data_IF_161133591073
#
_entry.id   IF_161133591073
#
_cell.length_a   1.000
_cell.length_b   1.000
_cell.length_c   1.000
_cell.angle_alpha   90.00
_cell.angle_beta   90.00
_cell.angle_gamma   90.00
#
_symmetry.space_group_name_H-M   'P 1'
#
loop_
_entity.id
_entity.type
_entity.pdbx_description
1 polymer ?
#
# COMPACT_ATOMS: atom_id res chain seq x y z
N UNK A 1 -12.45 -40.35 -45.23
CA UNK A 1 -14.18 -39.78 -45.84
C UNK A 1 -14.57 -38.81 -44.74
N UNK A 2 -14.69 -37.91 -44.83
CA UNK A 2 -15.46 -36.98 -44.10
C UNK A 2 -16.67 -36.96 -42.41
N UNK A 3 -16.34 -36.50 -41.65
CA UNK A 3 -17.11 -35.26 -41.12
C UNK A 3 -16.79 -34.29 -39.93
N UNK A 4 -16.96 -33.01 -40.47
CA UNK A 4 -16.96 -31.87 -40.01
C UNK A 4 -18.19 -31.92 -39.62
N UNK A 5 -18.01 -31.11 -37.92
CA UNK A 5 -19.26 -31.12 -37.16
C UNK A 5 -19.09 -29.34 -36.47
N UNK A 6 -19.92 -28.66 -37.21
CA UNK A 6 -20.05 -27.32 -36.55
C UNK A 6 -20.96 -27.03 -35.77
N UNK A 7 -21.20 -26.53 -34.43
CA UNK A 7 -22.28 -26.43 -33.34
C UNK A 7 -22.00 -25.17 -32.83
N UNK A 8 -23.00 -24.08 -33.44
CA UNK A 8 -23.49 -23.15 -33.04
C UNK A 8 -23.75 -22.31 -31.76
N UNK A 9 -23.11 -20.88 -31.33
CA UNK A 9 -23.93 -19.66 -30.34
C UNK A 9 -25.30 -20.27 -29.56
N UNK A 10 -25.60 -20.19 -28.54
CA UNK A 10 -26.83 -20.01 -28.39
C UNK A 10 -26.53 -19.08 -27.12
N UNK A 11 -27.44 -18.28 -27.01
CA UNK A 11 -27.31 -16.78 -25.35
C UNK A 11 -28.49 -17.46 -25.19
N UNK A 12 -28.88 -17.60 -23.38
CA UNK A 12 -30.38 -17.28 -23.05
C UNK A 12 -29.57 -16.55 -21.69
N UNK A 13 -30.30 -15.74 -21.15
CA UNK A 13 -30.59 -15.23 -20.29
C UNK A 13 -31.53 -15.78 -19.35
N UNK A 14 -32.02 -15.64 -17.84
CA UNK A 14 -33.28 -15.99 -17.43
C UNK A 14 -33.43 -14.62 -16.51
N UNK A 15 -34.58 -13.90 -17.28
CA UNK A 15 -35.18 -12.83 -16.49
C UNK A 15 -36.44 -14.29 -15.06
N UNK A 16 -36.45 -13.37 -14.06
CA UNK A 16 -36.67 -13.84 -13.19
C UNK A 16 -37.91 -12.68 -12.22
N UNK A 17 -39.05 -11.84 -12.96
CA UNK A 17 -39.98 -12.27 -12.59
C UNK A 17 -40.73 -12.53 -11.46
N UNK A 18 -41.05 -12.15 -10.16
CA UNK A 18 -42.15 -12.19 -9.26
C UNK A 18 -42.77 -11.32 -9.05
N UNK A 19 -44.29 -10.93 -9.35
CA UNK A 19 -44.84 -9.92 -8.83
C UNK A 19 -45.45 -10.44 -7.60
N UNK A 20 -46.59 -9.13 -7.17
CA UNK A 20 -47.39 -9.76 -5.83
C UNK A 20 -47.12 -8.83 -4.47
N UNK A 21 -47.39 -7.33 -4.51
CA UNK A 21 -49.10 -6.79 -4.52
C UNK A 21 -49.30 -6.80 -2.90
N UNK A 22 -49.64 -6.37 -2.16
CA UNK A 22 -50.47 -4.99 -2.01
C UNK A 22 -50.62 -3.86 -1.32
N UNK A 23 -51.11 -2.94 -0.80
CA UNK A 23 -51.99 -2.15 -0.07
C UNK A 23 -51.09 -1.08 0.80
N UNK A 24 -51.56 0.46 0.29
CA UNK A 24 -51.62 1.26 1.48
C UNK A 24 -52.35 1.68 2.59
N UNK A 25 -51.86 2.43 3.76
CA UNK A 25 -52.58 2.99 4.44
C UNK A 25 -51.75 4.14 4.88
N UNK A 26 -52.05 5.56 5.06
CA UNK A 26 -51.80 6.89 4.85
C UNK A 26 -52.83 6.85 6.28
N UNK A 27 -52.21 7.48 7.53
CA UNK A 27 -53.08 8.46 8.24
C UNK A 27 -51.65 8.98 9.45
N UNK A 28 -51.56 10.68 9.28
CA UNK A 28 -51.83 11.50 10.25
C UNK A 28 -50.67 11.09 11.73
N UNK A 29 -50.07 12.54 12.10
CA UNK A 29 -49.40 12.88 13.02
C UNK A 29 -50.43 13.31 14.36
N UNK A 30 -50.15 12.71 15.64
CA UNK A 30 -51.00 13.19 16.73
C UNK A 30 -49.47 13.05 17.81
N UNK A 31 -49.15 14.20 18.43
CA UNK A 31 -48.52 14.65 19.51
C UNK A 31 -49.18 13.82 20.62
N UNK A 32 -48.96 13.12 21.39
CA UNK A 32 -48.38 13.00 22.84
C UNK A 32 -47.87 13.42 23.73
N UNK A 33 -48.39 14.27 24.25
CA UNK A 33 -47.55 14.70 25.91
C UNK A 33 -48.53 13.98 27.11
N UNK A 34 -47.49 13.33 27.94
CA UNK A 34 -47.48 12.81 29.03
C UNK A 34 -47.18 13.84 29.91
N UNK A 35 -48.22 14.01 31.13
CA UNK A 35 -47.80 14.51 32.45
C UNK A 35 -48.33 14.03 33.98
N UNK A 36 -47.49 14.69 34.78
CA UNK A 36 -47.99 14.03 35.75
C UNK A 36 -46.45 13.52 36.95
N UNK A 37 -46.22 13.64 38.44
CA UNK A 37 -46.85 13.88 39.49
C UNK A 37 -46.21 14.69 40.20
N UNK A 38 -46.35 15.59 40.87
CA UNK A 38 -45.91 16.47 41.96
C UNK A 38 -46.54 15.94 43.42
N UNK A 39 -45.70 14.91 44.22
CA UNK A 39 -46.58 15.62 45.40
C UNK A 39 -45.29 15.68 46.77
N UNK A 40 -44.90 16.82 47.32
CA UNK A 40 -44.62 16.80 48.67
C UNK A 40 -45.54 16.27 49.51
N UNK A 41 -44.71 15.87 50.78
CA UNK A 41 -44.77 16.88 52.21
C UNK A 41 -43.37 17.28 52.87
N UNK A 42 -43.56 17.92 54.16
CA UNK A 42 -42.24 18.15 54.41
C UNK A 42 -42.71 17.72 56.10
N UNK A 43 -41.29 18.18 56.90
CA UNK A 43 -40.90 18.62 57.93
C UNK A 43 -40.87 17.37 59.11
N UNK A 44 -39.81 17.15 60.02
CA UNK A 44 -39.16 18.13 60.56
C UNK A 44 -37.61 17.53 61.48
N UNK A 45 -37.05 18.43 61.35
CA UNK A 45 -35.48 17.99 62.48
C UNK A 45 -34.97 16.44 62.35
N UNK A 46 -33.29 16.80 61.97
CA UNK A 46 -32.21 16.87 63.15
C UNK A 46 -30.93 17.22 62.52
N UNK A 47 -30.30 17.69 63.44
CA UNK A 47 -29.08 18.52 63.27
C UNK A 47 -28.21 17.02 63.02
N UNK A 48 -26.90 17.19 62.51
CA UNK A 48 -25.72 16.72 62.16
C UNK A 48 -24.72 17.10 61.22
N UNK A 49 -24.00 18.26 61.39
CA UNK A 49 -23.04 18.67 60.09
C UNK A 49 -21.83 17.63 60.35
N UNK A 50 -21.33 17.25 59.65
CA UNK A 50 -19.51 16.64 59.71
C UNK A 50 -18.95 17.75 58.73
N UNK A 51 -17.98 18.30 58.97
CA UNK A 51 -17.10 19.06 58.46
C UNK A 51 -16.34 18.37 56.60
N UNK A 52 -16.48 19.26 55.77
CA UNK A 52 -16.14 18.94 54.68
C UNK A 52 -14.47 19.39 54.69
N UNK A 53 -13.75 17.74 54.06
CA UNK A 53 -12.52 17.72 54.54
C UNK A 53 -12.15 18.62 52.76
N UNK A 54 -11.07 19.34 52.94
CA UNK A 54 -10.41 20.10 51.94
C UNK A 54 -9.69 19.20 50.79
N UNK A 55 -9.95 18.51 50.40
CA UNK A 55 -9.70 18.27 49.05
C UNK A 55 -8.10 19.71 48.61
N UNK A 56 -6.91 19.29 48.87
CA UNK A 56 -5.62 19.59 48.24
C UNK A 56 -5.35 18.83 47.18
N UNK A 57 -5.68 19.99 45.95
CA UNK A 57 -5.28 19.24 45.04
C UNK A 57 -3.47 19.48 44.84
N UNK A 58 -2.90 18.64 44.35
CA UNK A 58 -1.09 18.79 44.22
C UNK A 58 -1.29 19.95 42.56
N UNK A 59 -1.03 21.00 43.01
CA UNK A 59 -0.57 22.20 41.53
C UNK A 59 0.73 21.24 40.93
N UNK A 60 0.32 20.78 39.72
CA UNK A 60 1.12 20.24 38.99
C UNK A 60 1.72 21.27 38.14
N UNK A 61 2.78 22.34 38.38
CA UNK A 61 2.91 23.80 37.38
C UNK A 61 4.08 23.10 37.43
N UNK A 62 4.04 21.85 35.70
CA UNK A 62 5.04 21.30 34.86
C UNK A 62 4.49 22.75 33.94
N UNK A 63 5.36 23.61 33.47
CA UNK A 63 5.21 24.74 32.41
C UNK A 63 5.59 23.85 30.73
N UNK A 64 3.87 23.67 30.24
CA UNK A 64 4.10 22.90 29.29
C UNK A 64 5.37 23.67 28.22
N UNK A 65 6.26 23.35 27.58
CA UNK A 65 7.31 23.95 26.58
C UNK A 65 6.64 24.53 25.60
N UNK A 66 6.65 26.08 25.87
CA UNK A 66 6.90 26.93 24.45
C UNK A 66 6.93 26.70 23.72
N UNK A 67 6.12 25.91 22.75
CA UNK A 67 6.81 25.49 21.28
C UNK A 67 6.99 26.85 20.60
N UNK A 68 8.53 27.35 20.49
CA UNK A 68 8.42 28.59 19.84
C UNK A 68 8.19 28.67 18.45
N UNK A 69 7.87 29.59 18.06
CA UNK A 69 7.64 29.82 16.59
C UNK A 69 8.86 29.49 15.35
N UNK A 70 9.73 29.79 16.13
CA UNK A 70 11.49 29.40 15.70
C UNK A 70 11.24 27.77 15.13
N UNK A 71 10.98 27.01 16.33
CA UNK A 71 10.79 25.22 16.65
C UNK A 71 10.59 24.79 15.47
N UNK A 72 9.05 25.22 15.68
CA UNK A 72 8.35 24.98 14.48
C UNK A 72 8.21 25.46 12.62
N UNK A 73 9.28 26.39 12.52
CA UNK A 73 9.28 26.97 11.33
C UNK A 73 10.77 25.74 10.89
N UNK A 74 11.72 25.41 12.05
CA UNK A 74 12.63 24.42 12.25
C UNK A 74 11.99 23.03 11.35
N UNK A 75 11.55 22.54 12.06
CA UNK A 75 10.77 21.14 12.08
C UNK A 75 10.32 21.05 10.50
N UNK A 76 9.50 22.33 9.92
CA UNK A 76 8.89 22.09 8.90
C UNK A 76 10.11 22.37 7.37
N UNK A 77 10.92 23.23 7.67
CA UNK A 77 12.20 22.99 7.44
C UNK A 77 13.00 21.33 7.02
N UNK A 78 13.37 20.66 8.19
CA UNK A 78 13.49 19.82 8.43
C UNK A 78 12.51 18.85 7.37
N UNK A 79 11.32 18.88 8.04
CA UNK A 79 10.33 17.95 6.66
C UNK A 79 10.37 18.23 4.86
N UNK A 80 11.01 19.54 4.87
CA UNK A 80 10.87 19.67 3.64
C UNK A 80 12.45 19.16 2.89
N UNK A 81 13.30 19.51 3.48
CA UNK A 81 14.69 18.53 3.13
C UNK A 81 14.64 17.25 2.86
N UNK A 82 13.96 16.60 4.00
CA UNK A 82 14.08 14.59 3.80
C UNK A 82 12.66 14.83 2.74
N UNK A 83 12.05 15.90 2.64
CA UNK A 83 11.16 15.19 1.60
C UNK A 83 11.93 15.16 -0.29
N UNK A 84 13.11 16.25 -0.04
CA UNK A 84 13.44 16.58 -1.38
C UNK A 84 14.24 15.70 -1.48
N UNK A 85 15.15 14.21 -0.89
CA UNK A 85 16.01 13.56 -0.67
C UNK A 85 15.85 12.17 -0.55
N UNK A 86 14.40 12.10 -0.24
CA UNK A 86 13.60 11.13 -0.24
C UNK A 86 12.29 10.89 -1.60
N UNK A 87 12.38 11.98 -2.34
CA UNK A 87 11.76 12.06 -3.62
C UNK A 87 12.60 11.65 -4.91
N UNK A 88 14.05 11.30 -4.20
CA UNK A 88 15.28 10.97 -5.20
C UNK A 88 14.68 9.15 -5.19
N UNK A 89 13.97 9.00 -6.16
CA UNK A 89 13.92 7.82 -6.86
C UNK A 89 13.24 7.11 -5.90
N UNK A 90 12.25 6.76 -6.05
CA UNK A 90 11.19 5.16 -5.65
C UNK A 90 11.88 4.19 -6.17
N UNK A 91 12.96 3.03 -5.25
CA UNK A 91 13.72 2.31 -5.97
C UNK A 91 12.72 1.43 -6.32
N UNK A 92 12.66 0.44 -7.63
CA UNK A 92 12.26 -0.80 -8.43
C UNK A 92 11.87 -1.95 -6.89
N UNK A 93 11.14 -2.89 -6.72
CA UNK A 93 10.55 -3.56 -5.88
C UNK A 93 10.48 -2.83 -4.91
N UNK A 94 9.82 -1.61 -4.31
CA UNK A 94 9.27 -1.23 -3.35
C UNK A 94 7.91 -1.76 -3.41
N UNK A 95 7.23 -2.07 -2.15
CA UNK A 95 5.98 -1.96 -1.91
C UNK A 95 5.71 -0.84 -1.70
N UNK A 96 4.86 -0.03 -2.09
CA UNK A 96 3.45 0.66 -1.95
C UNK A 96 2.41 0.79 -2.15
N UNK A 97 1.57 1.65 -1.07
CA UNK A 97 0.26 1.30 -0.59
C UNK A 97 -0.97 2.91 -1.18
N UNK A 98 -1.44 2.86 -1.47
CA UNK A 98 -2.10 4.22 -1.77
C UNK A 98 -3.14 4.96 -0.66
N UNK A 99 -3.30 5.60 -0.96
CA UNK A 99 -3.50 7.22 0.26
C UNK A 99 -4.57 6.52 1.16
N UNK A 100 -5.35 6.35 0.33
CA UNK A 100 -6.97 5.87 0.89
C UNK A 100 -6.73 4.06 1.74
N UNK A 101 -5.84 3.40 1.24
CA UNK A 101 -6.02 2.17 1.58
C UNK A 101 -5.10 2.44 2.87
N UNK A 102 -4.14 3.28 2.94
CA UNK A 102 -3.30 3.50 4.00
C UNK A 102 -4.19 3.83 4.79
N UNK A 103 -4.62 4.80 5.29
CA UNK A 103 -5.62 5.66 5.58
C UNK A 103 -6.13 4.75 6.53
N UNK A 104 -6.92 4.23 5.91
CA UNK A 104 -8.10 3.21 6.46
C UNK A 104 -7.54 1.99 7.08
N UNK A 105 -6.42 1.47 6.31
CA UNK A 105 -6.11 0.23 6.76
C UNK A 105 -4.94 0.73 8.51
N UNK A 106 -4.47 1.33 8.62
CA UNK A 106 -3.50 2.26 9.56
C UNK A 106 -4.16 3.06 10.62
N UNK A 107 -5.51 3.68 10.28
CA UNK A 107 -6.56 4.66 11.24
C UNK A 107 -5.58 5.52 11.39
N UNK A 108 -4.52 6.30 10.05
CA UNK A 108 -3.70 7.52 10.37
C UNK A 108 -5.19 8.84 10.20
N UNK A 109 -4.80 9.88 10.51
CA UNK A 109 -4.85 11.03 10.39
C UNK A 109 -4.69 11.96 9.50
N UNK A 110 -4.83 12.27 8.63
CA UNK A 110 -4.87 13.43 7.26
C UNK A 110 -3.08 13.84 8.17
N UNK A 111 -2.86 14.39 9.24
CA UNK A 111 -1.34 15.51 9.77
C UNK A 111 -0.52 14.05 9.66
N UNK A 112 -1.05 13.05 10.05
CA UNK A 112 0.22 11.85 10.23
C UNK A 112 0.70 11.41 8.84
N UNK A 113 0.11 11.32 8.12
CA UNK A 113 -0.16 10.81 6.60
C UNK A 113 0.70 12.09 5.82
N UNK A 114 0.31 12.92 6.34
CA UNK A 114 1.57 14.45 5.31
C UNK A 114 2.86 14.54 6.34
N UNK A 115 3.34 13.52 7.51
CA UNK A 115 4.65 13.78 7.71
C UNK A 115 5.83 12.79 7.11
N UNK A 116 4.86 11.87 5.76
CA UNK A 116 5.30 10.57 5.14
C UNK A 116 6.24 11.31 4.02
N UNK A 117 6.77 10.83 3.16
CA UNK A 117 7.21 11.02 1.74
C UNK A 117 6.22 10.09 1.17
N UNK A 118 5.92 10.71 -0.29
CA UNK A 118 4.87 10.22 -0.92
C UNK A 118 5.00 10.31 -2.41
N UNK A 119 5.08 9.71 -3.33
CA UNK A 119 4.46 9.78 -4.90
C UNK A 119 3.49 9.91 -5.47
N UNK A 120 3.35 11.09 -6.23
CA UNK A 120 2.59 10.90 -6.84
C UNK A 120 2.23 10.80 -8.22
N UNK A 121 0.49 9.93 -8.55
CA UNK A 121 0.55 9.41 -9.66
C UNK A 121 -0.76 9.63 -10.39
N UNK A 122 -0.67 9.75 -11.74
CA UNK A 122 -2.15 10.24 -12.51
C UNK A 122 -3.21 9.57 -11.87
N UNK A 123 -4.35 9.81 -11.39
CA UNK A 123 -5.42 9.45 -11.39
C UNK A 123 -6.60 9.26 -12.16
N UNK A 124 -7.01 8.08 -12.67
CA UNK A 124 -7.36 8.09 -14.30
C UNK A 124 -9.19 8.68 -14.05
N UNK A 125 -9.33 8.52 -12.76
CA UNK A 125 -10.75 9.06 -12.65
C UNK A 125 -11.45 10.85 -12.62
N UNK A 126 -9.94 11.53 -12.11
CA UNK A 126 -9.61 12.99 -12.39
C UNK A 126 -8.71 13.24 -11.93
N UNK A 127 -7.71 13.61 -13.27
CA UNK A 127 -6.85 14.06 -13.58
C UNK A 127 -6.06 15.65 -12.91
N UNK A 128 -7.06 16.26 -12.43
CA UNK A 128 -7.26 17.13 -11.82
C UNK A 128 -6.43 17.70 -9.84
N UNK A 129 -7.07 15.81 -9.82
CA UNK A 129 -6.49 15.29 -8.26
C UNK A 129 -5.84 13.77 -8.18
N UNK A 130 -4.24 14.32 -8.52
CA UNK A 130 -3.20 13.39 -8.58
C UNK A 130 -3.38 12.39 -7.17
N UNK A 131 -3.86 10.93 -7.21
CA UNK A 131 -3.53 9.69 -6.61
C UNK A 131 -1.74 10.24 -5.49
N UNK A 132 -1.55 9.66 -4.50
CA UNK A 132 -0.93 9.55 -3.38
C UNK A 132 -0.16 8.44 -2.63
N UNK A 133 0.78 7.76 -3.64
CA UNK A 133 1.49 6.53 -2.70
C UNK A 133 2.57 6.54 -1.82
N UNK A 134 2.33 5.66 -1.03
CA UNK A 134 3.39 6.04 -0.03
C UNK A 134 4.16 4.74 0.60
N UNK A 135 5.65 4.29 0.26
CA UNK A 135 5.94 3.02 0.95
C UNK A 135 5.73 2.66 2.36
N UNK A 136 5.23 0.85 1.83
CA UNK A 136 4.45 0.19 3.05
C UNK A 136 5.68 0.08 4.42
N UNK A 137 6.78 0.04 4.25
CA UNK A 137 7.96 0.39 5.06
C UNK A 137 7.69 1.24 6.10
N UNK A 138 7.62 2.57 5.48
CA UNK A 138 7.27 4.11 6.04
C UNK A 138 6.53 4.00 7.04
N UNK A 139 4.80 3.55 6.59
CA UNK A 139 3.48 3.29 6.98
C UNK A 139 3.76 2.49 8.00
N UNK A 140 4.36 1.51 8.63
CA UNK A 140 4.86 0.72 9.21
C UNK A 140 5.50 1.22 10.47
N UNK A 141 6.64 1.59 9.60
CA UNK A 141 7.42 2.35 10.77
C UNK A 141 7.10 3.52 11.34
N UNK A 142 6.09 4.17 11.16
CA UNK A 142 5.21 5.25 11.37
C UNK A 142 3.62 4.83 12.21
N UNK A 143 3.08 3.70 12.05
CA UNK A 143 2.27 2.66 12.70
C UNK A 143 3.03 2.46 14.18
N UNK A 144 4.17 1.64 14.55
CA UNK A 144 4.73 1.47 15.61
C UNK A 144 5.39 2.17 16.37
N UNK A 145 5.78 3.56 15.93
CA UNK A 145 5.90 4.57 16.49
C UNK A 145 4.72 5.03 17.21
N UNK A 146 3.62 4.98 16.73
CA UNK A 146 2.43 5.98 17.37
C UNK A 146 1.79 4.83 17.86
N UNK A 147 2.20 3.40 18.34
CA UNK A 147 1.34 2.27 18.93
C UNK A 147 2.17 2.32 20.43
N UNK A 148 3.53 2.55 20.32
CA UNK A 148 4.59 3.13 21.14
C UNK A 148 4.40 4.34 22.02
N UNK A 149 3.88 5.12 21.17
CA UNK A 149 3.47 6.74 21.80
C UNK A 149 2.55 6.16 22.80
N UNK A 150 1.35 5.85 21.88
CA UNK A 150 0.28 5.74 23.10
C UNK A 150 -0.14 5.04 24.05
N UNK A 151 0.91 4.06 24.03
CA UNK A 151 1.64 3.14 25.37
C UNK A 151 2.20 3.63 25.94
N UNK A 152 3.03 4.63 25.74
CA UNK A 152 3.76 5.32 26.82
C UNK A 152 5.10 4.43 26.74
N UNK A 153 5.52 4.11 25.60
CA UNK A 153 7.04 3.50 25.36
C UNK A 153 7.90 4.36 25.49
N UNK A 154 9.05 3.95 26.40
CA UNK A 154 9.87 4.96 26.50
C UNK A 154 10.91 5.43 25.07
N UNK A 155 10.89 7.00 24.64
CA UNK A 155 12.10 6.98 23.09
C UNK A 155 10.71 7.17 22.19
N UNK A 156 9.78 6.55 22.62
CA UNK A 156 8.54 6.86 21.43
C UNK A 156 8.29 8.34 20.84
N UNK A 157 8.36 9.70 21.82
CA UNK A 157 8.77 11.09 21.39
C UNK A 157 9.58 11.41 20.85
N UNK A 158 10.86 10.55 21.22
CA UNK A 158 11.99 11.50 21.04
C UNK A 158 12.10 11.17 19.14
N UNK A 159 12.85 12.59 18.75
CA UNK A 159 13.02 12.39 17.23
C UNK A 159 13.60 11.29 16.47
N UNK A 160 14.61 10.74 17.40
CA UNK A 160 15.31 9.60 16.34
C UNK A 160 14.44 8.29 17.00
N UNK A 161 14.36 7.45 16.28
CA UNK A 161 13.50 6.05 16.75
C UNK A 161 14.62 5.04 17.25
N UNK A 162 14.32 4.61 18.17
CA UNK A 162 15.53 3.29 18.73
C UNK A 162 14.92 2.33 18.26
N UNK A 163 15.59 1.28 17.90
CA UNK A 163 15.44 -0.09 17.19
C UNK A 163 13.94 -1.10 18.24
N UNK A 164 14.67 -0.93 19.68
CA UNK A 164 13.74 -1.28 21.03
C UNK A 164 12.44 -0.90 21.30
N UNK A 165 12.22 0.66 20.89
CA UNK A 165 10.70 1.27 20.67
C UNK A 165 10.13 0.79 19.45
N UNK A 166 10.89 0.97 18.54
CA UNK A 166 10.01 0.15 16.81
C UNK A 166 9.51 -1.74 17.19
N UNK A 167 10.51 -2.13 17.79
CA UNK A 167 9.81 -3.65 18.35
C UNK A 167 8.68 -3.77 19.48
N UNK A 168 8.94 -2.72 20.35
CA UNK A 168 7.80 -3.05 20.91
C UNK A 168 6.51 -2.35 20.46
N UNK A 169 6.68 -1.30 19.91
CA UNK A 169 5.79 -0.60 19.35
C UNK A 169 5.08 -1.95 17.89
N UNK A 170 5.80 -2.34 17.20
CA UNK A 170 5.59 -3.72 16.81
C UNK A 170 4.36 -4.78 17.25
N UNK A 171 5.26 -5.21 18.57
CA UNK A 171 4.41 -6.11 19.06
C UNK A 171 2.94 -5.69 19.70
N UNK A 172 2.37 -4.68 19.87
CA UNK A 172 1.40 -3.19 20.24
C UNK A 172 0.42 -3.32 18.97
N UNK A 173 0.85 -2.95 17.99
CA UNK A 173 0.39 -2.91 17.00
C UNK A 173 0.12 -4.25 16.10
N UNK A 174 0.80 -5.13 16.10
CA UNK A 174 0.34 -6.96 15.48
C UNK A 174 -1.10 -6.95 16.38
N UNK A 175 -0.72 -6.79 18.16
CA UNK A 175 -1.61 -7.30 19.22
C UNK A 175 -3.28 -6.59 18.60
N UNK A 176 -3.25 -4.85 18.38
CA UNK A 176 -4.08 -4.48 17.61
C UNK A 176 -5.19 -4.87 16.61
N UNK A 177 -3.83 -5.24 15.51
CA UNK A 177 -4.47 -5.89 14.49
C UNK A 177 -4.94 -7.06 14.28
N UNK A 178 -4.65 -7.90 14.99
CA UNK A 178 -5.53 -9.32 16.16
C UNK A 178 -6.64 -9.22 16.70
N UNK A 179 -6.92 -7.58 17.42
CA UNK A 179 -8.71 -7.36 17.78
C UNK A 179 -9.48 -6.47 17.19
N UNK A 180 -8.30 -5.96 15.95
CA UNK A 180 -9.64 -5.59 14.67
C UNK A 180 -10.08 -6.49 14.09
N UNK A 181 -8.96 -7.68 13.71
CA UNK A 181 -9.31 -8.94 12.89
C UNK A 181 -10.66 -9.93 13.64
N UNK A 182 -10.12 -10.20 15.01
CA UNK A 182 -11.32 -10.84 15.84
C UNK A 182 -12.51 -10.09 15.87
N UNK A 183 -13.01 -8.58 15.78
CA UNK A 183 -14.13 -7.92 15.80
C UNK A 183 -14.51 -8.04 14.73
N UNK A 184 -14.05 -7.49 13.27
CA UNK A 184 -14.01 -8.12 11.94
C UNK A 184 -14.67 -9.43 11.57
N UNK A 185 -14.18 -10.29 12.39
CA UNK A 185 -15.04 -11.80 12.04
C UNK A 185 -16.21 -11.83 12.42
N UNK A 186 -16.26 -11.72 14.04
CA UNK A 186 -17.19 -11.18 15.03
C UNK A 186 -18.73 -10.91 13.96
N UNK A 187 -18.24 -9.88 13.17
CA UNK A 187 -19.51 -9.25 12.91
C UNK A 187 -19.79 -9.43 11.46
N UNK A 188 -18.58 -10.19 10.70
CA UNK A 188 -18.69 -10.72 9.35
C UNK A 188 -19.30 -11.89 8.77
N UNK A 189 -19.76 -12.63 9.53
CA UNK A 189 -19.99 -14.21 9.77
C UNK A 189 -18.17 -15.00 9.49
N UNK A 190 -17.61 -14.53 10.39
CA UNK A 190 -16.30 -15.37 10.85
C UNK A 190 -15.45 -14.83 9.23
N UNK A 191 -15.85 -13.81 8.60
CA UNK A 191 -14.98 -13.77 7.05
C UNK A 191 -13.77 -12.28 8.25
N UNK A 192 -12.25 -12.78 7.53
CA UNK A 192 -11.56 -12.05 7.66
C UNK A 192 -11.21 -10.56 7.14
N UNK A 193 -10.93 -9.48 7.66
CA UNK A 193 -10.68 -8.06 7.07
C UNK A 193 -10.01 -8.09 6.04
N UNK A 194 -10.34 -7.46 5.11
CA UNK A 194 -9.65 -7.35 3.86
C UNK A 194 -8.38 -6.91 3.94
N UNK A 195 -7.50 -7.64 3.40
CA UNK A 195 -5.78 -7.74 3.26
C UNK A 195 -5.29 -6.42 2.32
N UNK A 196 -4.29 -5.15 3.07
CA UNK A 196 -4.03 -4.19 2.71
C UNK A 196 -3.11 -4.71 1.23
N UNK A 197 -3.89 -3.96 0.48
CA UNK A 197 -3.63 -3.58 -1.14
C UNK A 197 -2.59 -2.97 -1.36
N UNK A 198 -0.89 -3.97 -1.79
CA UNK A 198 0.48 -3.21 -2.04
C UNK A 198 0.27 -3.41 -3.27
N UNK A 199 0.97 -2.58 -3.74
CA UNK A 199 1.39 -2.53 -5.33
C UNK A 199 2.71 -2.52 -5.70
N UNK A 200 3.70 -3.12 -6.21
CA UNK A 200 5.23 -3.39 -6.32
C UNK A 200 5.40 -2.19 -7.43
N UNK A 201 6.44 -1.39 -7.36
CA UNK A 201 7.20 -0.37 -8.57
C UNK A 201 7.46 -1.86 -9.23
N UNK A 202 7.17 -1.84 -10.34
CA UNK A 202 8.43 -2.43 -11.52
C UNK A 202 8.66 -1.24 -12.64
N UNK A 203 10.13 -1.69 -12.56
CA UNK A 203 10.44 -0.73 -13.59
C UNK A 203 9.72 -1.29 -14.84
N UNK A 204 8.77 -0.10 -15.54
CA UNK A 204 8.47 -0.52 -16.49
C UNK A 204 9.13 -0.47 -18.12
N UNK A 205 9.64 -1.18 -18.24
CA UNK A 205 11.15 -1.44 -19.82
C UNK A 205 10.13 -0.43 -20.46
N UNK A 206 10.93 0.55 -21.23
CA UNK A 206 10.43 1.52 -21.78
C UNK A 206 10.89 0.07 -23.29
N UNK A 207 10.41 -0.49 -24.18
CA UNK A 207 10.62 -1.22 -25.28
C UNK A 207 11.21 -0.19 -26.14
N UNK A 208 12.65 0.15 -26.53
CA UNK A 208 12.81 0.17 -27.02
C UNK A 208 13.34 -0.74 -28.30
N UNK A 209 12.30 -0.78 -29.72
CA UNK A 209 12.40 -1.96 -30.53
C UNK A 209 13.70 -2.44 -30.57
N UNK A 210 15.07 -2.04 -30.12
CA UNK A 210 16.06 -1.97 -29.89
C UNK A 210 16.52 -3.55 -29.44
N UNK A 211 16.75 -5.21 -29.83
CA UNK A 211 17.59 -5.75 -29.71
C UNK A 211 18.03 -6.10 -27.88
N UNK A 212 16.82 -5.91 -26.82
CA UNK A 212 17.44 -6.03 -25.65
C UNK A 212 18.59 -7.37 -25.23
N UNK A 213 19.74 -6.88 -24.94
CA UNK A 213 20.82 -8.07 -24.65
C UNK A 213 20.18 -8.81 -23.18
N UNK A 214 20.28 -10.17 -23.47
CA UNK A 214 19.68 -11.11 -22.61
C UNK A 214 21.04 -11.05 -21.38
N UNK A 215 20.77 -11.61 -20.12
CA UNK A 215 21.80 -10.85 -18.88
C UNK A 215 22.88 -11.94 -19.07
N UNK A 216 24.23 -11.60 -19.29
CA UNK A 216 24.96 -12.47 -19.30
C UNK A 216 25.61 -12.65 -20.55
N UNK A 217 25.14 -11.94 -21.81
CA UNK A 217 25.62 -12.33 -22.88
C UNK A 217 27.19 -11.58 -23.46
N UNK A 218 27.97 -11.61 -24.60
CA UNK A 218 28.49 -10.35 -24.73
C UNK A 218 29.15 -10.77 -26.49
N UNK A 219 29.96 -9.86 -27.15
CA UNK A 219 30.23 -9.72 -28.44
C UNK A 219 31.64 -9.93 -28.52
N UNK A 220 31.68 -11.38 -29.06
CA UNK A 220 33.10 -12.09 -29.44
C UNK A 220 33.56 -12.24 -31.06
N UNK A 221 34.55 -11.99 -31.02
CA UNK A 221 35.09 -11.03 -32.37
C UNK A 221 35.06 -12.60 -33.17
N UNK A 222 35.25 -12.63 -34.50
CA UNK A 222 35.27 -14.22 -35.69
C UNK A 222 36.14 -13.87 -36.18
N UNK A 223 37.23 -14.33 -36.57
CA UNK A 223 37.76 -14.44 -37.94
C UNK A 223 38.22 -15.90 -38.72
N UNK A 224 37.87 -15.50 -39.74
CA UNK A 224 38.38 -16.69 -40.95
C UNK A 224 39.49 -16.44 -42.49
N UNK A 225 40.37 -16.89 -41.80
CA UNK A 225 41.21 -16.68 -42.69
C UNK A 225 42.21 -15.60 -42.50
N UNK A 226 42.17 -15.78 -41.41
CA UNK A 226 43.30 -14.29 -40.33
C UNK A 226 42.67 -13.04 -40.38
N UNK A 227 41.54 -12.83 -41.07
CA UNK A 227 40.59 -11.96 -41.34
C UNK A 227 39.39 -11.54 -40.01
N UNK A 228 39.01 -10.56 -40.05
CA UNK A 228 37.62 -10.49 -39.12
C UNK A 228 36.78 -10.07 -39.53
N UNK A 229 35.60 -11.10 -40.06
CA UNK A 229 34.69 -11.42 -40.28
C UNK A 229 33.13 -11.08 -39.94
N UNK A 230 33.35 -10.50 -38.07
CA UNK A 230 32.81 -9.96 -37.63
C UNK A 230 32.77 -10.30 -36.13
N UNK A 231 31.17 -10.15 -35.52
CA UNK A 231 31.00 -10.44 -34.13
C UNK A 231 29.88 -11.57 -34.14
N UNK A 232 30.12 -12.44 -32.76
CA UNK A 232 29.34 -13.30 -32.03
C UNK A 232 28.99 -12.85 -30.84
N UNK A 233 27.23 -12.98 -31.22
CA UNK A 233 26.49 -12.81 -29.70
C UNK A 233 26.57 -14.30 -28.63
N UNK A 234 27.59 -14.20 -27.36
CA UNK A 234 27.80 -15.30 -26.44
C UNK A 234 27.00 -14.87 -25.40
N UNK A 235 26.54 -16.24 -25.11
CA UNK A 235 25.64 -16.29 -23.81
C UNK A 235 26.48 -16.89 -22.51
N UNK A 236 26.56 -16.36 -21.35
CA UNK A 236 26.81 -16.78 -19.96
C UNK A 236 26.24 -18.49 -20.26
N UNK A 237 24.85 -18.38 -20.17
CA UNK A 237 24.32 -19.84 -19.91
C UNK A 237 23.46 -19.58 -21.33
N UNK A 238 24.22 -20.60 -22.22
CA UNK A 238 23.43 -21.23 -24.05
C UNK A 238 22.75 -22.11 -23.35
N UNK A 239 21.25 -21.38 -23.53
CA UNK A 239 19.95 -22.58 -23.47
C UNK A 239 19.91 -23.23 -24.69
N UNK A 240 20.52 -23.03 -25.56
CA UNK A 240 21.13 -23.58 -27.40
C UNK A 240 22.01 -24.58 -27.13
N UNK A 241 22.81 -24.44 -26.22
CA UNK A 241 24.15 -25.60 -25.85
C UNK A 241 23.72 -27.24 -25.31
N UNK A 242 22.73 -27.05 -24.33
CA UNK A 242 22.29 -27.76 -23.55
C UNK A 242 21.83 -29.30 -24.69
N UNK A 243 20.96 -28.80 -25.70
CA UNK A 243 20.19 -29.21 -26.38
C UNK A 243 20.80 -30.18 -27.95
N UNK A 244 21.83 -31.11 -27.28
CA UNK A 244 22.02 -32.32 -28.09
C UNK A 244 21.25 -32.49 -28.51
N UNK A 245 20.96 -33.26 -29.92
CA UNK A 245 20.20 -33.90 -29.97
C UNK A 245 18.47 -34.74 -30.01
N UNK A 246 17.98 -33.67 -31.01
CA UNK A 246 16.48 -33.67 -31.07
C UNK A 246 16.35 -33.91 -32.51
N UNK A 247 16.21 -35.19 -32.92
CA UNK A 247 15.97 -35.18 -34.84
C UNK A 247 14.44 -34.94 -34.65
N UNK A 248 14.07 -33.56 -34.87
CA UNK A 248 12.89 -32.98 -35.15
C UNK A 248 13.13 -32.08 -36.20
N UNK A 249 12.01 -31.73 -36.99
CA UNK A 249 12.33 -31.33 -38.43
C UNK A 249 11.85 -29.83 -38.54
N UNK A 250 12.33 -29.12 -37.55
CA UNK A 250 11.99 -27.40 -37.18
C UNK A 250 13.10 -26.89 -37.65
N UNK A 251 12.98 -26.01 -38.69
CA UNK A 251 14.09 -25.34 -39.33
C UNK A 251 13.99 -24.09 -38.11
N UNK A 252 13.97 -24.13 -36.71
CA UNK A 252 13.90 -22.80 -35.80
C UNK A 252 15.71 -22.53 -35.48
N UNK A 253 15.87 -23.82 -35.31
CA UNK A 253 17.13 -23.57 -34.83
C UNK A 253 18.16 -22.80 -35.60
N UNK A 254 18.62 -22.96 -37.04
CA UNK A 254 19.26 -22.25 -37.88
C UNK A 254 19.13 -20.55 -38.25
N UNK A 255 17.85 -20.47 -37.83
CA UNK A 255 17.40 -19.43 -37.77
C UNK A 255 17.57 -18.33 -36.67
N UNK A 256 18.15 -19.18 -35.58
CA UNK A 256 18.59 -18.77 -34.28
C UNK A 256 20.48 -18.45 -34.52
N UNK A 257 20.64 -18.69 -35.50
CA UNK A 257 22.26 -18.64 -35.27
C UNK A 257 22.66 -17.47 -36.09
N UNK A 258 21.41 -17.35 -37.28
CA UNK A 258 22.11 -16.25 -38.58
C UNK A 258 21.44 -14.88 -37.37
N UNK A 259 20.98 -14.71 -36.53
CA UNK A 259 20.51 -13.71 -35.01
C UNK A 259 21.71 -13.33 -34.44
N UNK A 260 22.80 -14.37 -34.27
CA UNK A 260 23.78 -14.13 -33.25
C UNK A 260 24.77 -13.86 -33.90
N UNK A 261 24.98 -13.40 -35.21
CA UNK A 261 26.36 -13.27 -35.50
C UNK A 261 25.68 -11.56 -36.81
N UNK A 262 26.56 -11.15 -36.03
CA UNK A 262 27.26 -9.39 -36.84
C UNK A 262 28.11 -9.34 -37.96
N UNK A 263 27.82 -9.53 -39.11
CA UNK A 263 28.91 -8.92 -39.95
C UNK A 263 29.64 -7.51 -40.07
N UNK A 264 31.08 -7.69 -40.26
CA UNK A 264 31.98 -6.44 -39.87
C UNK A 264 31.34 -5.50 -40.69
N UNK A 265 30.40 -5.88 -41.99
CA UNK A 265 30.29 -5.03 -42.93
C UNK A 265 29.10 -4.16 -42.37
N UNK A 266 28.43 -4.79 -40.91
CA UNK A 266 27.25 -3.69 -40.31
C UNK A 266 28.07 -2.43 -39.51
N UNK A 267 29.52 -2.50 -39.49
CA UNK A 267 30.29 -1.71 -38.06
C UNK A 267 30.23 -2.76 -37.23
N UNK A 268 30.69 -1.93 -36.20
CA UNK A 268 30.91 -2.24 -34.78
C UNK A 268 28.99 -2.50 -34.33
N UNK A 269 28.88 -3.47 -33.69
CA UNK A 269 27.26 -3.74 -33.30
C UNK A 269 27.17 -2.55 -32.27
N UNK A 270 26.11 -1.67 -32.69
CA UNK A 270 25.87 -0.93 -31.14
C UNK A 270 25.08 -1.85 -30.21
N UNK A 271 25.30 -0.82 -29.11
CA UNK A 271 25.09 -1.30 -27.71
C UNK A 271 23.11 -0.95 -27.73
#
# INVERSE_FOLDING_TARGET
MSVDNTSSKHWHSPDSESEGNTLDTESDAVVQKTPAKRRKPATEGSEGSPKSRTCVSPSSAQGSPKITKKALAEAEKAKKNHQKESLGSMKIGWKVVQYTDAKNHFRFSDQEMGTLPYVTFENQNNPSRPGKSYNKLDLLRLAYRKEAALNGVEGALDGVPNDSMLKEGQRLFDARMDDLDSKYKKNHGGKSRPVLRTFSIIQRRSYSPEPIRPFGAWWERVWEDGRMIGWWLVYHFDPEAECGGGNDDDGDYYRSLDKRFWPVEKGCPSW
#
